data_IF_560390081060
#
_entry.id   IF_560390081060
#
_cell.length_a   1.000
_cell.length_b   1.000
_cell.length_c   1.000
_cell.angle_alpha   90.00
_cell.angle_beta   90.00
_cell.angle_gamma   90.00
#
_symmetry.space_group_name_H-M   'P 1'
#
loop_
_entity.id
_entity.type
_entity.pdbx_description
1 polymer ?
#
# COMPACT_ATOMS: atom_id res chain seq x y z
N UNK A 1 -36.45 -7.40 7.85
CA UNK A 1 -36.38 -6.23 8.77
C UNK A 1 -37.92 -6.22 9.75
N UNK A 2 -37.83 -5.64 10.87
CA UNK A 2 -39.71 -5.88 11.40
C UNK A 2 -39.72 -4.13 11.38
N UNK A 3 -41.03 -3.82 10.70
CA UNK A 3 -41.37 -2.79 10.56
C UNK A 3 -42.26 -2.37 11.67
N UNK A 4 -42.85 -3.04 12.82
CA UNK A 4 -42.99 -2.56 14.15
C UNK A 4 -42.17 -1.93 14.65
N UNK A 5 -40.96 -2.44 14.62
CA UNK A 5 -39.74 -1.12 15.51
C UNK A 5 -38.73 -0.37 14.50
N UNK A 6 -39.26 -0.24 13.48
CA UNK A 6 -38.95 1.03 12.24
C UNK A 6 -38.43 2.09 13.83
N UNK A 7 -37.39 2.59 13.22
CA UNK A 7 -37.37 4.47 14.33
C UNK A 7 -35.90 5.00 13.81
N UNK A 8 -35.44 4.21 12.42
CA UNK A 8 -34.94 5.33 11.90
C UNK A 8 -35.14 5.78 10.64
N UNK A 9 -35.62 7.26 9.46
CA UNK A 9 -35.64 7.49 8.64
C UNK A 9 -35.87 6.26 8.12
N UNK A 10 -34.40 6.25 7.62
CA UNK A 10 -34.49 4.96 6.61
C UNK A 10 -35.30 3.80 6.65
N UNK A 11 -35.39 3.08 7.79
CA UNK A 11 -36.28 2.25 8.35
C UNK A 11 -37.82 2.64 7.66
N UNK A 12 -38.36 4.11 8.06
CA UNK A 12 -39.63 4.04 7.87
C UNK A 12 -39.55 4.27 6.31
N UNK A 13 -38.73 4.28 5.43
CA UNK A 13 -38.58 4.52 3.90
C UNK A 13 -38.85 3.66 3.41
N UNK A 14 -37.83 2.27 4.14
CA UNK A 14 -38.15 0.89 3.73
C UNK A 14 -39.62 0.27 4.05
N UNK A 15 -40.56 0.39 5.23
CA UNK A 15 -40.96 0.09 5.22
C UNK A 15 -42.45 0.39 4.38
N UNK A 16 -42.73 1.96 4.43
CA UNK A 16 -43.37 2.41 3.92
C UNK A 16 -43.69 2.61 2.35
N UNK A 17 -42.75 1.69 1.50
CA UNK A 17 -42.59 0.91 0.22
C UNK A 17 -42.51 -0.64 -0.20
N UNK A 18 -43.40 -1.12 -0.56
CA UNK A 18 -43.72 -2.39 -0.45
C UNK A 18 -42.63 -3.38 -1.47
N UNK A 19 -41.95 -2.24 -2.55
CA UNK A 19 -40.77 -2.99 -3.08
C UNK A 19 -39.53 -2.97 -2.09
N UNK A 20 -39.21 -1.84 -1.23
CA UNK A 20 -38.00 -1.94 -0.53
C UNK A 20 -37.91 -3.37 0.62
N UNK A 21 -39.21 -3.49 1.58
CA UNK A 21 -39.45 -4.72 1.92
C UNK A 21 -39.12 -5.79 1.39
N UNK A 22 -39.59 -5.99 0.22
CA UNK A 22 -39.53 -7.20 -0.49
C UNK A 22 -37.31 -7.48 -0.78
N UNK A 23 -37.20 -5.98 -0.88
CA UNK A 23 -35.87 -5.99 -1.35
C UNK A 23 -34.81 -6.72 -0.31
N UNK A 24 -35.47 -5.85 1.36
CA UNK A 24 -34.61 -6.12 2.68
C UNK A 24 -34.60 -7.70 2.49
N UNK A 25 -36.13 -8.33 2.85
CA UNK A 25 -36.46 -9.64 2.74
C UNK A 25 -35.35 -10.63 1.60
N UNK A 26 -35.40 -10.34 0.36
CA UNK A 26 -34.31 -10.86 -0.67
C UNK A 26 -33.05 -10.96 -0.02
N UNK A 27 -32.55 -9.77 0.23
CA UNK A 27 -31.23 -9.99 0.21
C UNK A 27 -30.64 -10.27 2.11
N UNK A 28 -31.60 -10.34 2.60
CA UNK A 28 -31.23 -11.66 3.86
C UNK A 28 -31.55 -12.66 3.98
N UNK A 29 -32.40 -13.40 2.99
CA UNK A 29 -32.26 -14.61 2.36
C UNK A 29 -31.21 -14.62 1.63
N UNK A 30 -30.41 -14.20 0.41
CA UNK A 30 -29.47 -14.34 0.03
C UNK A 30 -28.20 -14.63 0.82
N UNK A 31 -28.35 -13.75 1.81
CA UNK A 31 -26.95 -13.66 2.88
C UNK A 31 -26.79 -15.41 3.67
N UNK A 32 -28.52 -15.46 4.02
CA UNK A 32 -28.69 -16.81 4.80
C UNK A 32 -28.29 -17.97 3.99
N UNK A 33 -28.42 -17.49 2.83
CA UNK A 33 -27.79 -19.06 2.34
C UNK A 33 -25.99 -18.94 1.74
N UNK A 34 -25.76 -17.73 1.12
CA UNK A 34 -24.65 -17.93 1.25
C UNK A 34 -23.17 -18.17 2.98
N UNK A 35 -23.94 -17.86 3.67
CA UNK A 35 -23.52 -18.58 4.88
C UNK A 35 -23.88 -19.65 5.40
N UNK A 36 -24.73 -20.22 4.44
CA UNK A 36 -24.69 -22.04 4.33
C UNK A 36 -24.05 -22.75 3.74
N UNK A 37 -22.92 -21.86 2.77
CA UNK A 37 -21.88 -22.45 1.62
C UNK A 37 -20.81 -22.40 2.18
N UNK A 38 -20.63 -22.21 3.49
CA UNK A 38 -19.54 -22.47 3.99
C UNK A 38 -19.67 -22.84 5.71
N UNK A 39 -18.77 -23.69 6.15
CA UNK A 39 -18.41 -24.21 7.54
C UNK A 39 -17.43 -23.51 8.28
N UNK A 40 -16.52 -22.57 7.68
CA UNK A 40 -15.76 -22.39 8.22
C UNK A 40 -16.16 -21.11 8.96
N UNK A 41 -15.88 -20.86 10.48
CA UNK A 41 -16.31 -19.31 11.26
C UNK A 41 -15.82 -18.86 10.76
N UNK A 42 -14.17 -18.30 10.30
CA UNK A 42 -13.48 -16.51 10.11
C UNK A 42 -14.67 -16.31 9.19
N UNK A 43 -14.51 -17.05 7.95
CA UNK A 43 -15.40 -16.50 6.36
C UNK A 43 -16.98 -16.07 7.30
N UNK A 44 -17.30 -17.28 7.44
CA UNK A 44 -19.16 -16.82 8.25
C UNK A 44 -18.65 -15.60 8.93
N UNK A 45 -17.48 -15.20 10.00
CA UNK A 45 -17.68 -14.22 10.57
C UNK A 45 -17.68 -12.99 9.42
N UNK A 46 -16.45 -12.80 8.56
CA UNK A 46 -16.34 -12.25 7.76
C UNK A 46 -17.64 -11.79 7.11
N UNK A 47 -18.58 -12.61 6.52
CA UNK A 47 -19.63 -12.45 5.91
C UNK A 47 -21.00 -11.37 6.50
N UNK A 48 -20.74 -11.86 7.93
CA UNK A 48 -21.54 -10.68 9.25
C UNK A 48 -21.41 -9.87 9.22
N UNK A 49 -19.61 -9.21 9.50
CA UNK A 49 -19.37 -8.00 9.34
C UNK A 49 -19.28 -6.98 7.94
N UNK A 50 -18.89 -8.02 6.91
CA UNK A 50 -19.38 -7.32 5.33
C UNK A 50 -21.32 -6.83 5.55
N UNK A 51 -21.62 -7.77 5.95
CA UNK A 51 -23.36 -7.12 5.55
C UNK A 51 -23.63 -6.41 6.75
N UNK A 52 -22.99 -6.62 7.69
CA UNK A 52 -23.68 -5.09 8.98
C UNK A 52 -22.91 -3.70 8.57
N UNK A 53 -21.53 -3.59 8.11
CA UNK A 53 -21.31 -2.85 7.68
C UNK A 53 -22.00 -1.97 6.74
N UNK A 54 -22.29 -2.75 5.84
CA UNK A 54 -23.13 -2.23 4.17
C UNK A 54 -24.38 -1.90 4.97
N UNK A 55 -24.89 -2.64 6.21
CA UNK A 55 -26.56 -1.97 6.48
C UNK A 55 -26.43 -0.46 7.19
N UNK A 56 -25.13 -0.10 7.68
CA UNK A 56 -24.40 0.70 8.78
C UNK A 56 -24.70 1.82 7.67
N UNK A 57 -23.55 1.33 6.54
CA UNK A 57 -23.25 2.70 4.96
C UNK A 57 -24.17 2.92 4.65
N UNK A 58 -25.43 2.11 4.57
CA UNK A 58 -26.52 2.20 3.81
C UNK A 58 -27.47 3.33 4.81
N UNK A 59 -27.78 3.25 6.11
CA UNK A 59 -28.34 4.11 6.74
C UNK A 59 -27.81 5.22 7.22
N UNK A 60 -26.50 5.36 7.25
CA UNK A 60 -25.88 6.63 7.44
C UNK A 60 -26.09 7.69 6.07
N UNK A 61 -24.95 6.72 4.98
CA UNK A 61 -25.18 7.74 3.59
C UNK A 61 -26.77 7.67 2.94
N UNK A 62 -27.48 6.90 2.35
CA UNK A 62 -28.56 6.73 2.04
C UNK A 62 -30.09 7.64 3.13
N UNK A 63 -29.84 7.57 4.39
CA UNK A 63 -31.10 8.21 5.25
C UNK A 63 -31.00 9.17 5.12
N UNK A 64 -29.52 10.08 5.27
CA UNK A 64 -29.50 11.43 5.28
C UNK A 64 -29.61 12.05 3.96
N UNK A 65 -29.87 11.37 3.01
CA UNK A 65 -30.70 12.04 1.79
C UNK A 65 -31.61 12.86 1.86
N UNK A 66 -32.67 12.64 2.89
CA UNK A 66 -33.80 13.21 3.48
C UNK A 66 -33.56 14.69 3.05
N UNK A 67 -32.26 15.25 4.23
CA UNK A 67 -31.31 16.40 4.18
C UNK A 67 -31.20 16.84 3.10
N UNK A 68 -30.93 16.36 2.33
CA UNK A 68 -29.38 16.37 0.98
C UNK A 68 -30.37 17.09 -0.21
N UNK A 69 -29.68 17.97 -0.83
CA UNK A 69 -29.81 18.39 -2.37
C UNK A 69 -29.14 17.79 -2.97
N UNK A 70 -29.78 17.06 -4.03
CA UNK A 70 -29.37 16.65 -5.47
C UNK A 70 -28.64 17.33 -5.84
N UNK A 71 -26.84 17.48 -6.14
CA UNK A 71 -25.96 18.23 -6.14
C UNK A 71 -26.04 19.11 -7.67
N UNK A 72 -26.70 18.35 -8.68
CA UNK A 72 -26.84 18.31 -9.97
C UNK A 72 -28.01 19.07 -10.53
N UNK A 73 -29.13 18.84 -9.63
CA UNK A 73 -30.57 18.96 -10.25
C UNK A 73 -30.69 20.66 -9.03
N UNK A 74 -29.87 20.91 -8.15
CA UNK A 74 -30.31 21.76 -6.92
C UNK A 74 -31.59 21.94 -6.26
N UNK A 75 -32.16 20.71 -6.29
CA UNK A 75 -33.38 20.45 -5.61
C UNK A 75 -33.39 19.25 -4.47
N UNK A 76 -33.85 19.06 -3.56
CA UNK A 76 -33.94 17.90 -2.43
C UNK A 76 -34.40 16.62 -3.11
N UNK A 77 -33.86 15.83 -2.45
CA UNK A 77 -34.18 14.40 -3.61
C UNK A 77 -36.20 14.13 -2.69
N UNK A 78 -36.71 14.06 -3.94
CA UNK A 78 -38.24 13.40 -3.51
C UNK A 78 -38.00 12.24 -3.15
N UNK A 79 -39.75 11.76 -1.91
CA UNK A 79 -39.55 10.47 -1.11
C UNK A 79 -39.35 9.32 -2.38
N UNK A 80 -39.91 9.47 -3.76
CA UNK A 80 -39.41 8.61 -4.70
C UNK A 80 -38.30 8.32 -5.30
N UNK A 81 -37.45 9.07 -5.50
CA UNK A 81 -36.21 9.22 -5.91
C UNK A 81 -35.33 8.22 -4.62
N UNK A 82 -35.30 8.92 -3.49
CA UNK A 82 -35.02 8.23 -2.10
C UNK A 82 -35.07 6.57 -2.44
N UNK A 83 -36.41 6.00 -2.51
CA UNK A 83 -37.06 5.05 -2.69
C UNK A 83 -36.46 4.60 -4.03
N UNK A 84 -35.78 4.99 -5.12
CA UNK A 84 -35.77 3.91 -5.94
C UNK A 84 -34.01 4.02 -5.54
N UNK A 85 -33.35 4.66 -5.44
CA UNK A 85 -31.94 5.02 -4.55
C UNK A 85 -31.04 3.78 -3.56
N UNK A 86 -32.19 3.43 -2.72
CA UNK A 86 -31.80 2.43 -1.66
C UNK A 86 -32.49 1.16 -2.47
N UNK A 87 -33.44 1.17 -3.24
CA UNK A 87 -34.09 0.20 -4.03
C UNK A 87 -32.99 -0.88 -5.06
N UNK A 88 -32.08 0.14 -5.48
CA UNK A 88 -30.94 0.04 -6.55
C UNK A 88 -29.85 -0.88 -5.60
N UNK A 89 -29.53 0.12 -4.60
CA UNK A 89 -27.84 -0.47 -3.86
C UNK A 89 -28.87 -1.91 -3.23
N UNK A 90 -29.96 -1.74 -2.64
CA UNK A 90 -30.29 -3.51 -1.98
C UNK A 90 -30.58 -4.62 -3.01
N UNK A 91 -31.14 -4.08 -4.19
CA UNK A 91 -30.65 -5.24 -5.05
C UNK A 91 -29.30 -5.38 -5.96
N UNK A 92 -28.04 -4.50 -5.88
CA UNK A 92 -27.07 -4.77 -6.18
C UNK A 92 -26.19 -5.39 -5.08
N UNK A 93 -26.37 -5.19 -3.30
CA UNK A 93 -26.04 -6.52 -2.15
C UNK A 93 -26.52 -7.62 -2.70
N UNK A 94 -28.07 -7.60 -2.67
CA UNK A 94 -28.77 -9.12 -3.03
C UNK A 94 -27.74 -9.94 -4.26
N UNK A 95 -27.28 -8.92 -5.16
CA UNK A 95 -26.55 -10.01 -6.50
C UNK A 95 -25.17 -10.45 -5.99
N UNK A 96 -24.32 -9.58 -5.03
CA UNK A 96 -22.45 -10.59 -4.47
C UNK A 96 -22.94 -11.29 -4.24
N UNK A 97 -23.73 -11.87 -2.84
CA UNK A 97 -23.44 -13.23 -2.59
C UNK A 97 -23.68 -14.46 -3.36
N UNK A 98 -24.45 -13.94 -4.52
CA UNK A 98 -24.70 -15.87 -4.97
C UNK A 98 -23.72 -15.24 -7.01
N UNK A 99 -22.98 -14.26 -6.79
CA UNK A 99 -22.25 -14.25 -7.84
C UNK A 99 -21.09 -15.24 -8.23
N UNK A 100 -21.02 -15.88 -8.73
CA UNK A 100 -20.18 -17.09 -9.02
C UNK A 100 -18.87 -16.29 -9.30
N UNK A 101 -17.55 -16.69 -8.66
CA UNK A 101 -16.07 -15.93 -9.10
C UNK A 101 -16.04 -16.30 -10.35
N UNK A 102 -15.37 -15.41 -11.36
CA UNK A 102 -14.54 -14.60 -12.52
C UNK A 102 -13.95 -16.26 -12.79
N UNK A 103 -13.58 -16.73 -11.93
CA UNK A 103 -12.59 -17.89 -12.23
C UNK A 103 -13.43 -19.66 -11.90
N UNK A 104 -12.96 -20.12 -12.40
CA UNK A 104 -13.59 -21.54 -12.31
C UNK A 104 -14.04 -22.55 -10.95
N UNK A 105 -14.62 -21.51 -9.92
CA UNK A 105 -14.74 -21.91 -8.89
C UNK A 105 -16.28 -22.02 -8.57
N UNK A 106 -16.48 -23.18 -8.05
CA UNK A 106 -18.18 -23.88 -7.33
C UNK A 106 -18.57 -22.77 -6.18
N UNK A 107 -17.83 -22.20 -6.01
CA UNK A 107 -18.02 -21.65 -4.43
C UNK A 107 -18.33 -20.35 -4.57
N UNK A 108 -19.45 -19.41 -3.97
CA UNK A 108 -19.70 -17.71 -4.00
C UNK A 108 -18.37 -17.11 -4.20
N UNK A 109 -18.82 -15.85 -4.90
CA UNK A 109 -17.57 -15.36 -5.57
C UNK A 109 -16.99 -14.68 -3.78
N UNK A 110 -17.59 -14.35 -2.75
CA UNK A 110 -17.26 -13.65 -1.59
C UNK A 110 -16.38 -14.67 -0.58
N UNK A 111 -16.97 -15.80 -0.78
CA UNK A 111 -16.21 -16.88 -0.10
C UNK A 111 -14.84 -17.39 -0.66
N UNK A 112 -15.02 -17.24 -2.27
CA UNK A 112 -13.77 -17.69 -2.62
C UNK A 112 -12.91 -16.19 -2.50
N UNK A 113 -13.14 -15.30 -2.81
CA UNK A 113 -12.39 -13.96 -2.50
C UNK A 113 -11.41 -14.42 -0.93
N UNK A 114 -12.49 -14.69 -0.12
CA UNK A 114 -12.13 -15.05 1.16
C UNK A 114 -10.81 -16.21 1.45
N UNK A 115 -10.71 -16.97 0.82
CA UNK A 115 -10.13 -18.13 0.53
C UNK A 115 -8.79 -17.67 -0.23
N UNK A 116 -8.77 -17.17 -1.09
CA UNK A 116 -7.65 -16.45 -1.94
C UNK A 116 -6.77 -15.43 -1.14
N UNK A 117 -7.48 -14.57 -0.71
CA UNK A 117 -7.34 -13.60 0.31
C UNK A 117 -6.04 -14.72 1.74
N UNK A 118 -7.00 -15.53 2.56
CA UNK A 118 -5.91 -16.56 3.18
C UNK A 118 -4.91 -17.13 2.66
N UNK A 119 -5.20 -17.79 1.52
CA UNK A 119 -3.94 -18.47 0.84
C UNK A 119 -2.96 -17.65 0.02
N UNK A 120 -3.27 -16.32 -0.01
CA UNK A 120 -2.16 -15.64 -0.62
C UNK A 120 -1.17 -15.18 0.87
N UNK A 121 -2.05 -14.69 1.90
CA UNK A 121 -1.43 -13.99 3.36
C UNK A 121 -0.87 -15.49 4.27
N UNK A 122 -1.26 -16.42 3.68
CA UNK A 122 -0.13 -18.10 4.07
C UNK A 122 1.30 -17.69 3.86
N UNK A 123 1.03 -17.23 2.68
CA UNK A 123 2.86 -17.02 2.34
C UNK A 123 3.65 -16.18 2.92
N UNK A 124 3.55 -15.36 4.14
CA UNK A 124 4.36 -14.45 4.91
C UNK A 124 4.07 -15.18 6.58
N UNK A 125 5.03 -14.47 7.03
CA UNK A 125 5.04 -14.69 8.99
C UNK A 125 3.83 -14.53 9.26
N UNK A 126 3.15 -13.26 8.63
CA UNK A 126 2.13 -12.22 9.51
C UNK A 126 2.65 -11.74 10.96
N UNK A 127 1.73 -11.11 11.62
CA UNK A 127 1.91 -10.64 12.63
C UNK A 127 1.45 -9.50 13.20
N UNK A 128 1.39 -8.45 14.54
CA UNK A 128 0.49 -7.99 15.08
C UNK A 128 0.12 -6.62 13.89
N UNK A 129 0.73 -6.40 13.06
CA UNK A 129 0.81 -5.38 12.04
C UNK A 129 0.09 -5.93 10.67
N UNK A 130 -0.16 -7.28 10.41
CA UNK A 130 -0.96 -7.79 9.34
C UNK A 130 -2.53 -7.82 9.90
N UNK A 131 -3.15 -6.90 8.88
CA UNK A 131 -4.84 -6.94 8.54
C UNK A 131 -5.01 -6.58 8.23
N UNK A 132 -6.31 -5.28 7.96
CA UNK A 132 -6.74 -4.43 7.72
C UNK A 132 -7.63 -3.55 8.31
N UNK A 133 -7.50 -1.84 7.96
CA UNK A 133 -8.75 -1.24 8.39
C UNK A 133 -9.66 -0.83 7.41
N UNK A 134 -10.61 -0.85 7.23
CA UNK A 134 -12.21 -0.68 6.10
C UNK A 134 -13.10 0.02 6.80
N UNK A 135 -12.97 1.11 6.13
CA UNK A 135 -14.57 1.87 6.18
C UNK A 135 -15.37 1.43 4.96
N UNK A 136 -16.76 2.01 5.25
CA UNK A 136 -17.27 1.68 3.57
C UNK A 136 -18.41 2.94 3.58
N UNK A 137 -18.59 3.30 2.47
CA UNK A 137 -19.77 4.47 2.10
C UNK A 137 -20.37 4.27 0.95
N UNK A 138 -21.58 5.24 0.38
CA UNK A 138 -22.10 5.36 -0.32
C UNK A 138 -21.60 6.39 -1.06
N UNK A 139 -21.06 6.40 -2.28
CA UNK A 139 -20.40 7.59 -2.74
C UNK A 139 -21.34 7.98 -3.60
N UNK A 140 -21.44 9.14 -4.27
CA UNK A 140 -21.92 9.53 -5.17
C UNK A 140 -21.01 9.14 -6.50
N UNK A 141 -22.18 8.74 -7.52
CA UNK A 141 -21.96 8.78 -8.98
C UNK A 141 -23.34 8.91 -9.85
N UNK A 142 -23.05 8.81 -10.95
CA UNK A 142 -23.51 10.06 -12.08
C UNK A 142 -24.55 10.02 -11.37
N UNK A 143 -25.69 9.06 -11.89
CA UNK A 143 -27.14 8.96 -11.62
C UNK A 143 -27.25 8.25 -10.32
N UNK A 144 -26.49 7.47 -9.55
CA UNK A 144 -26.94 6.82 -8.64
C UNK A 144 -25.70 6.71 -7.30
N UNK A 145 -26.14 6.29 -6.51
CA UNK A 145 -25.24 5.51 -5.47
C UNK A 145 -24.17 4.73 -5.82
N UNK A 146 -22.73 4.34 -5.19
CA UNK A 146 -22.29 3.13 -5.31
C UNK A 146 -21.78 3.12 -3.72
N UNK A 147 -22.01 2.11 -3.16
CA UNK A 147 -21.30 1.00 -2.36
C UNK A 147 -19.39 0.96 -2.50
N UNK A 148 -18.60 1.35 -2.08
CA UNK A 148 -17.44 1.53 -2.07
C UNK A 148 -17.06 1.02 -0.37
N UNK A 149 -15.58 0.54 -0.74
CA UNK A 149 -15.13 0.17 0.52
C UNK A 149 -13.76 0.51 0.70
N UNK A 150 -13.21 1.78 1.44
CA UNK A 150 -12.15 2.46 1.53
C UNK A 150 -10.79 2.30 2.66
N UNK A 151 -9.85 2.08 2.35
CA UNK A 151 -8.72 1.85 3.73
C UNK A 151 -7.57 1.26 3.50
N UNK A 152 -7.00 0.58 4.20
CA UNK A 152 -5.37 0.22 4.48
C UNK A 152 -5.60 -1.46 4.56
N UNK A 153 -4.91 -2.17 3.73
CA UNK A 153 -4.20 -3.21 4.02
C UNK A 153 -2.95 -3.59 4.13
N UNK A 154 -2.29 -3.95 5.16
CA UNK A 154 -1.35 -4.15 5.76
C UNK A 154 -0.56 -5.82 5.69
N UNK A 155 0.42 -5.88 5.18
CA UNK A 155 0.69 -7.38 5.38
C UNK A 155 1.93 -7.78 5.79
N UNK A 156 2.50 -8.33 6.53
CA UNK A 156 3.78 -8.34 7.25
C UNK A 156 4.53 -9.71 7.31
N UNK A 157 5.64 -9.56 6.94
CA UNK A 157 6.35 -10.61 6.54
C UNK A 157 7.99 -10.48 7.60
N UNK A 158 8.42 -10.82 8.52
CA UNK A 158 9.31 -11.17 9.64
C UNK A 158 8.99 -9.55 10.35
N UNK A 159 10.48 -8.82 9.97
CA UNK A 159 10.38 -6.96 10.57
C UNK A 159 10.05 -6.10 9.30
N UNK A 160 9.45 -7.06 8.11
CA UNK A 160 8.90 -6.06 6.91
C UNK A 160 7.20 -5.48 7.29
N UNK A 161 7.06 -4.88 6.84
CA UNK A 161 5.48 -4.31 6.39
C UNK A 161 5.06 -3.78 5.57
N UNK A 162 4.01 -4.26 4.56
CA UNK A 162 4.03 -3.24 3.37
C UNK A 162 2.55 -3.11 3.33
N UNK A 163 1.75 -2.16 2.54
CA UNK A 163 0.31 -1.99 2.66
C UNK A 163 0.12 -1.28 1.08
N UNK A 164 -1.12 -1.91 0.96
CA UNK A 164 -2.07 -0.65 0.21
C UNK A 164 -3.14 -0.10 0.83
N UNK A 165 -3.01 1.37 0.58
CA UNK A 165 -4.14 2.00 1.17
C UNK A 165 -5.02 2.37 -0.04
N UNK A 166 -6.32 2.40 -0.13
CA UNK A 166 -7.35 2.69 -1.31
C UNK A 166 -8.36 4.25 -0.40
N UNK A 167 -8.22 4.90 -1.45
CA UNK A 167 -9.01 6.44 -0.83
C UNK A 167 -9.72 6.82 -2.34
N UNK A 168 -10.89 7.59 -1.87
CA UNK A 168 -11.76 8.05 -2.71
C UNK A 168 -11.91 9.52 -2.42
N UNK A 169 -11.18 10.38 -3.55
CA UNK A 169 -11.53 11.65 -3.54
C UNK A 169 -11.87 12.16 -4.68
N UNK A 170 -12.37 13.57 -5.00
CA UNK A 170 -12.35 14.24 -6.28
C UNK A 170 -13.52 13.17 -7.27
N UNK A 171 -13.92 12.21 -6.98
CA UNK A 171 -14.34 10.82 -8.06
C UNK A 171 -13.80 10.29 -8.66
N UNK A 172 -12.48 10.46 -8.04
CA UNK A 172 -10.73 9.12 -8.19
C UNK A 172 -10.43 8.34 -6.72
N UNK A 173 -10.26 7.25 -7.49
CA UNK A 173 -9.98 6.09 -6.55
C UNK A 173 -8.38 6.41 -6.38
N UNK A 174 -7.80 6.81 -5.27
CA UNK A 174 -6.66 7.12 -5.60
C UNK A 174 -5.44 5.57 -4.53
N UNK A 175 -4.81 5.05 -5.06
CA UNK A 175 -3.70 3.92 -4.68
C UNK A 175 -2.71 4.52 -4.13
N UNK A 176 -2.35 3.88 -2.74
CA UNK A 176 -1.17 4.59 -1.80
C UNK A 176 -0.17 3.36 -1.64
N UNK A 177 0.54 2.91 -2.02
CA UNK A 177 2.01 1.88 -1.86
C UNK A 177 2.88 2.48 -0.46
N UNK A 178 2.72 1.87 0.33
CA UNK A 178 4.07 1.65 1.43
C UNK A 178 4.85 0.79 2.07
N UNK A 179 5.83 0.96 2.24
CA UNK A 179 6.66 0.32 2.91
C UNK A 179 7.47 0.21 4.32
N UNK A 180 7.53 -0.34 5.26
CA UNK A 180 7.99 0.28 6.50
C UNK A 180 8.89 -1.08 7.40
N UNK A 181 9.10 -0.89 7.79
CA UNK A 181 10.23 -2.00 8.99
C UNK A 181 10.05 -1.74 9.94
N UNK A 182 9.53 -3.04 11.10
CA UNK A 182 9.65 -3.08 12.53
C UNK A 182 10.85 -3.13 13.23
N UNK A 183 11.18 -1.46 13.68
CA UNK A 183 12.32 -1.37 14.81
C UNK A 183 11.88 -1.00 15.85
N UNK A 184 12.34 -1.76 16.88
CA UNK A 184 11.87 -1.64 18.20
C UNK A 184 10.73 -1.62 18.54
N UNK A 185 10.08 -2.57 17.84
CA UNK A 185 8.55 -3.27 18.04
C UNK A 185 7.36 -2.31 17.80
N UNK A 186 7.96 -1.63 16.69
CA UNK A 186 7.22 -0.25 15.91
C UNK A 186 7.16 -0.10 14.24
N UNK A 187 6.63 0.27 13.55
CA UNK A 187 6.80 0.29 12.04
C UNK A 187 7.20 1.39 11.89
N UNK A 188 8.22 1.19 11.24
CA UNK A 188 8.75 2.30 11.12
C UNK A 188 8.64 2.97 9.04
N UNK A 189 8.29 3.97 8.81
CA UNK A 189 7.81 3.92 7.21
C UNK A 189 9.34 4.46 6.62
N UNK A 190 9.48 3.59 5.47
CA UNK A 190 10.77 3.75 4.65
C UNK A 190 10.24 4.61 3.98
N UNK A 191 9.50 4.18 2.55
CA UNK A 191 8.30 4.67 1.66
C UNK A 191 7.34 4.71 1.70
N UNK A 192 6.96 6.09 0.82
CA UNK A 192 5.70 5.66 -0.11
C UNK A 192 4.98 6.14 -1.38
N UNK A 193 4.55 5.36 -2.33
CA UNK A 193 4.64 6.17 -3.45
C UNK A 193 2.86 6.08 -3.90
N UNK A 194 2.68 6.54 -4.97
CA UNK A 194 1.00 6.87 -5.46
C UNK A 194 0.90 6.20 -6.53
N UNK A 195 0.46 5.16 -6.55
CA UNK A 195 -0.02 3.98 -7.73
C UNK A 195 -1.01 4.91 -8.79
N UNK A 196 -0.72 4.82 -9.61
CA UNK A 196 -1.62 5.33 -11.01
C UNK A 196 -1.34 6.91 -11.45
N UNK A 197 -0.58 7.23 -10.11
CA UNK A 197 0.20 8.95 -10.63
C UNK A 197 1.36 8.81 -10.90
N UNK A 198 2.30 8.11 -10.57
CA UNK A 198 3.79 7.58 -10.38
C UNK A 198 4.02 6.20 -10.72
N UNK A 199 5.32 6.06 -11.23
CA UNK A 199 5.85 4.55 -11.79
C UNK A 199 6.17 4.25 -10.08
N UNK A 200 5.85 3.15 -9.79
CA UNK A 200 6.02 2.13 -8.36
C UNK A 200 6.76 0.84 -8.35
N UNK A 201 7.35 1.15 -9.32
CA UNK A 201 8.56 0.03 -9.73
C UNK A 201 9.18 -0.28 -8.99
N UNK A 202 10.26 -0.77 -8.51
CA UNK A 202 11.34 -1.09 -7.70
C UNK A 202 12.37 0.22 -8.52
N UNK A 203 13.32 0.74 -7.38
CA UNK A 203 14.18 1.53 -8.01
C UNK A 203 13.26 3.01 -8.83
N UNK A 204 11.76 2.93 -9.28
CA UNK A 204 11.69 4.26 -9.38
C UNK A 204 11.62 5.24 -9.18
N UNK A 205 11.32 6.79 -9.71
CA UNK A 205 11.75 7.77 -8.65
C UNK A 205 9.93 8.35 -8.29
N UNK A 206 9.44 7.11 -8.43
CA UNK A 206 7.96 7.47 -7.72
C UNK A 206 7.83 7.04 -6.33
N UNK A 207 9.01 6.57 -5.62
CA UNK A 207 9.02 6.67 -4.75
C UNK A 207 9.60 7.34 -3.56
N UNK A 208 8.84 7.62 -2.59
CA UNK A 208 9.41 9.17 -1.81
C UNK A 208 10.77 8.91 -0.98
N UNK A 209 10.94 7.67 -0.85
CA UNK A 209 12.61 7.43 -0.49
C UNK A 209 13.15 7.76 -0.99
N UNK A 210 13.83 8.54 -2.36
CA UNK A 210 14.51 9.51 -3.07
C UNK A 210 14.32 10.85 -2.54
N UNK A 211 13.15 11.43 -2.20
CA UNK A 211 13.04 12.88 -2.45
C UNK A 211 12.86 13.02 -0.96
N UNK A 212 13.35 11.95 -0.08
CA UNK A 212 12.79 12.36 1.44
C UNK A 212 11.98 12.26 2.79
N UNK A 213 10.62 12.35 2.40
CA UNK A 213 9.56 12.57 2.98
C UNK A 213 8.52 11.83 2.33
N UNK A 214 8.16 10.54 3.00
CA UNK A 214 7.06 9.85 3.24
C UNK A 214 5.55 10.69 3.70
N UNK A 215 4.28 10.34 2.60
CA UNK A 215 3.44 11.12 2.44
C UNK A 215 2.69 11.09 4.02
N UNK A 216 1.97 12.45 4.44
CA UNK A 216 2.11 12.60 6.04
C UNK A 216 0.89 11.81 6.59
N UNK A 217 -0.36 11.40 5.74
CA UNK A 217 -1.40 10.81 6.12
C UNK A 217 -1.28 9.63 6.24
N UNK A 218 0.06 8.92 5.54
CA UNK A 218 0.62 7.84 5.41
C UNK A 218 0.87 7.53 6.54
N UNK A 219 2.17 8.47 6.93
CA UNK A 219 2.35 8.05 8.68
C UNK A 219 1.91 8.14 9.39
N UNK A 220 0.56 8.95 9.28
CA UNK A 220 0.13 8.71 10.96
C UNK A 220 -1.02 7.21 11.07
N UNK A 221 -1.34 6.82 9.79
CA UNK A 221 -2.11 5.25 9.46
C UNK A 221 -0.71 4.81 10.39
N UNK A 222 0.50 4.43 10.10
CA UNK A 222 1.41 3.97 10.64
C UNK A 222 1.71 3.90 12.06
N UNK A 223 1.50 5.27 12.48
CA UNK A 223 1.62 6.09 13.85
C UNK A 223 0.75 4.77 14.87
N UNK A 224 -0.27 4.74 14.41
CA UNK A 224 -1.92 4.50 14.53
C UNK A 224 -2.31 2.51 14.65
N UNK A 225 -1.55 2.03 13.61
CA UNK A 225 -1.92 0.77 13.74
C UNK A 225 -1.57 -0.44 14.18
N UNK A 226 -0.41 0.14 15.47
CA UNK A 226 -0.58 -0.44 16.75
C UNK A 226 -0.89 -0.81 17.98
N UNK A 227 -1.99 0.42 17.40
CA UNK A 227 -2.76 1.15 18.72
C UNK A 227 -4.58 0.46 18.50
N UNK A 228 -4.71 -0.07 17.34
CA UNK A 228 -5.98 -0.88 17.20
C UNK A 228 -6.31 -2.14 16.74
N UNK A 229 -7.02 -2.71 16.63
CA UNK A 229 -7.13 -4.33 16.21
C UNK A 229 -7.39 -4.34 14.84
N UNK A 230 -6.37 -4.90 13.94
CA UNK A 230 -6.69 -4.72 12.61
C UNK A 230 -7.34 -6.50 12.35
N UNK A 231 -8.41 -6.28 11.38
CA UNK A 231 -9.33 -7.68 11.03
C UNK A 231 -8.49 -8.30 10.03
N UNK A 232 -8.65 -9.65 10.54
CA UNK A 232 -7.60 -10.31 9.32
C UNK A 232 -7.91 -10.56 8.41
N UNK A 233 -9.09 -10.48 8.51
CA UNK A 233 -9.64 -10.86 6.98
C UNK A 233 -11.14 -10.23 6.64
N UNK A 234 -10.67 -9.69 5.46
CA UNK A 234 -11.48 -8.88 4.82
C UNK A 234 -12.28 -8.64 2.94
N UNK A 235 -12.73 -8.75 2.65
CA UNK A 235 -12.66 -9.16 1.07
C UNK A 235 -13.30 -8.08 0.49
N UNK A 236 -13.92 -6.99 1.17
CA UNK A 236 -14.34 -5.43 0.56
C UNK A 236 -13.08 -4.46 0.20
N UNK A 237 -11.73 -4.62 1.24
CA UNK A 237 -10.89 -3.99 0.28
C UNK A 237 -9.86 -4.79 -0.55
N UNK A 238 -10.44 -5.88 -1.26
CA UNK A 238 -9.64 -6.55 -2.25
C UNK A 238 -8.68 -6.25 -3.03
N UNK A 239 -7.51 -6.79 -3.14
CA UNK A 239 -6.77 -6.12 -3.87
C UNK A 239 -6.96 -5.79 -5.68
N UNK A 240 -6.31 -4.65 -6.18
CA UNK A 240 -6.85 -4.85 -7.30
C UNK A 240 -5.93 -5.88 -8.07
N UNK A 241 -6.28 -6.85 -9.36
CA UNK A 241 -5.57 -7.29 -10.57
C UNK A 241 -3.79 -6.43 -10.80
N UNK A 242 -3.10 -7.00 -9.98
CA UNK A 242 -1.35 -6.79 -10.15
C UNK A 242 -1.05 -6.46 -8.66
N UNK A 243 -1.57 -5.88 -7.74
CA UNK A 243 -1.12 -5.95 -6.20
C UNK A 243 -0.37 -6.75 -5.74
N UNK A 244 -0.46 -8.10 -5.96
CA UNK A 244 0.37 -9.46 -5.70
C UNK A 244 1.62 -9.55 -5.68
N UNK A 245 1.97 -9.11 -6.91
CA UNK A 245 3.43 -9.23 -7.55
C UNK A 245 4.28 -8.19 -6.85
N UNK A 246 4.11 -7.09 -6.53
CA UNK A 246 4.66 -6.01 -5.64
C UNK A 246 4.63 -6.29 -4.36
N UNK A 247 3.38 -6.70 -3.36
CA UNK A 247 3.41 -6.94 -2.52
C UNK A 247 4.50 -7.97 -2.67
N UNK A 248 4.75 -9.49 -2.72
CA UNK A 248 5.50 -10.16 -2.80
C UNK A 248 6.83 -9.97 -2.53
N UNK A 249 7.07 -8.97 -4.01
CA UNK A 249 8.52 -8.19 -3.52
C UNK A 249 9.04 -7.37 -2.99
N UNK A 250 8.12 -6.34 -1.92
CA UNK A 250 8.15 -5.45 -1.14
C UNK A 250 8.50 -6.52 0.01
N UNK A 251 7.51 -7.63 0.41
CA UNK A 251 7.48 -8.63 1.84
C UNK A 251 8.59 -9.43 1.74
N UNK A 252 9.46 -9.78 0.31
CA UNK A 252 10.64 -10.61 0.25
C UNK A 252 11.64 -9.99 0.23
N UNK A 253 11.62 -8.87 -0.71
CA UNK A 253 13.29 -8.57 -1.19
C UNK A 253 13.77 -7.60 -0.12
N UNK A 254 14.73 -7.54 0.14
CA UNK A 254 15.45 -6.59 1.40
C UNK A 254 15.98 -5.29 0.78
N UNK A 255 16.26 -5.04 -0.92
CA UNK A 255 16.98 -4.19 -1.67
C UNK A 255 15.46 -3.46 -2.00
N UNK A 256 14.14 -3.32 -2.23
CA UNK A 256 12.97 -2.54 -1.91
C UNK A 256 12.19 -2.15 -1.10
N UNK A 257 12.19 -0.51 -1.53
CA UNK A 257 11.91 -0.36 -2.65
C UNK A 257 12.64 0.44 -3.71
N UNK A 258 13.81 0.44 -2.72
CA UNK A 258 15.69 1.08 -3.77
C UNK A 258 16.15 0.66 -4.89
N UNK A 259 15.55 -0.76 -5.07
CA UNK A 259 16.37 -1.28 -6.54
C UNK A 259 17.12 -2.45 -5.86
N UNK A 260 17.25 -3.68 -6.70
CA UNK A 260 18.20 -4.48 -6.25
C UNK A 260 19.57 -3.77 -6.36
N UNK A 261 20.76 -4.28 -6.13
CA UNK A 261 22.39 -3.42 -6.39
C UNK A 261 22.16 -2.18 -7.04
N UNK A 262 22.37 -1.17 -6.50
CA UNK A 262 22.84 -0.10 -7.54
C UNK A 262 23.49 -0.06 -8.74
N UNK A 263 23.13 0.16 -9.85
CA UNK A 263 23.98 0.16 -10.91
C UNK A 263 25.43 0.91 -10.47
N UNK A 264 26.61 0.32 -10.17
CA UNK A 264 27.47 0.61 -9.75
C UNK A 264 28.36 1.25 -11.01
N UNK A 265 28.42 0.57 -12.54
CA UNK A 265 28.77 1.11 -13.30
C UNK A 265 28.15 2.65 -13.82
N UNK A 266 27.15 2.71 -13.94
CA UNK A 266 25.79 3.45 -14.22
C UNK A 266 26.47 5.14 -12.95
N UNK A 267 26.46 4.53 -11.81
CA UNK A 267 27.01 5.59 -10.97
C UNK A 267 28.69 5.92 -11.01
N UNK A 268 29.52 4.99 -11.05
CA UNK A 268 30.68 5.24 -11.45
C UNK A 268 30.95 6.13 -12.71
N UNK A 269 30.19 5.97 -13.43
CA UNK A 269 30.13 6.49 -14.71
C UNK A 269 29.77 7.82 -14.85
N UNK A 270 28.71 8.06 -14.02
CA UNK A 270 28.13 9.68 -13.48
C UNK A 270 29.29 10.61 -12.77
N UNK A 271 29.75 9.76 -11.98
CA UNK A 271 30.97 9.81 -11.01
C UNK A 271 32.14 11.04 -11.81
N UNK A 272 32.72 10.27 -12.20
CA UNK A 272 33.86 9.81 -13.29
C UNK A 272 33.29 11.03 -14.76
N UNK A 273 31.74 11.57 -14.60
CA UNK A 273 31.08 12.39 -15.94
C UNK A 273 31.86 13.47 -15.23
N UNK A 274 31.31 14.24 -13.87
CA UNK A 274 31.47 15.36 -13.31
C UNK A 274 33.00 16.23 -13.48
N UNK A 275 33.11 17.28 -12.87
CA UNK A 275 34.07 17.82 -12.66
C UNK A 275 35.21 17.21 -12.89
N UNK A 276 36.50 17.45 -13.29
CA UNK A 276 37.34 16.63 -12.75
C UNK A 276 38.91 17.61 -11.68
N UNK A 277 38.76 16.73 -10.81
CA UNK A 277 39.73 17.10 -9.80
C UNK A 277 41.69 17.99 -10.44
N UNK A 278 41.75 18.77 -10.08
CA UNK A 278 42.98 19.98 -10.46
C UNK A 278 43.84 19.27 -9.16
N UNK A 279 45.30 19.35 -8.87
CA UNK A 279 45.97 19.19 -8.15
C UNK A 279 45.59 17.63 -7.30
N UNK A 280 45.29 18.56 -5.81
CA UNK A 280 44.78 18.14 -4.98
C UNK A 280 43.36 18.78 -4.02
N UNK A 281 42.92 19.06 -5.40
CA UNK A 281 41.29 19.23 -4.94
C UNK A 281 40.05 18.00 -5.06
N UNK A 282 39.45 17.78 -3.70
CA UNK A 282 38.49 16.77 -3.54
C UNK A 282 37.33 17.64 -3.63
N UNK A 283 36.61 16.77 -5.33
CA UNK A 283 35.26 17.29 -5.43
C UNK A 283 34.25 16.64 -4.79
N UNK A 284 33.36 17.33 -3.83
CA UNK A 284 31.89 16.00 -3.08
C UNK A 284 31.15 15.39 -4.11
N UNK A 285 30.85 14.30 -4.27
CA UNK A 285 30.32 13.79 -4.98
C UNK A 285 28.95 13.03 -4.23
N UNK A 286 28.91 13.47 -3.34
CA UNK A 286 28.18 12.25 -2.18
C UNK A 286 26.43 12.07 -2.39
N UNK A 287 26.04 13.67 -3.35
CA UNK A 287 24.83 13.76 -4.10
C UNK A 287 24.29 12.81 -5.04
N UNK A 288 25.50 11.88 -5.47
CA UNK A 288 25.56 11.31 -6.74
C UNK A 288 25.64 9.67 -5.96
N UNK A 289 26.27 9.67 -5.28
CA UNK A 289 26.30 8.17 -4.32
C UNK A 289 24.77 7.91 -3.68
N UNK A 290 24.70 8.90 -2.91
CA UNK A 290 23.53 8.99 -2.28
C UNK A 290 22.02 8.72 -2.74
N UNK A 291 22.13 8.99 -4.11
CA UNK A 291 21.15 8.64 -5.36
C UNK A 291 20.44 7.09 -5.45
N UNK A 292 22.08 6.50 -5.68
CA UNK A 292 21.99 5.06 -5.76
C UNK A 292 22.17 4.44 -4.55
N UNK A 293 22.91 4.99 -3.22
CA UNK A 293 22.90 4.16 -2.04
C UNK A 293 21.85 5.37 -0.96
N UNK A 294 21.02 5.24 -1.08
CA UNK A 294 19.93 6.39 -0.17
C UNK A 294 20.09 6.00 1.47
N UNK A 295 19.62 7.00 2.32
CA UNK A 295 19.61 6.99 3.24
C UNK A 295 18.70 5.46 4.34
N UNK A 296 18.84 4.90 4.98
CA UNK A 296 18.66 3.84 5.68
C UNK A 296 19.22 2.35 5.07
N UNK A 297 19.71 2.44 3.40
CA UNK A 297 20.11 1.65 2.89
C UNK A 297 20.96 0.39 3.98
N UNK A 298 20.15 -0.80 4.12
CA UNK A 298 20.68 -1.96 4.98
C UNK A 298 22.49 -2.02 4.58
N UNK A 299 23.18 -2.27 5.96
CA UNK A 299 24.81 -2.76 5.45
C UNK A 299 25.16 -3.61 4.66
N UNK A 300 24.27 -4.93 5.05
CA UNK A 300 24.62 -5.71 4.30
C UNK A 300 24.56 -5.41 2.75
N UNK A 301 23.28 -5.26 2.60
CA UNK A 301 22.66 -4.84 1.24
C UNK A 301 23.30 -3.97 0.00
N UNK A 302 24.55 -2.85 1.03
CA UNK A 302 25.65 -2.28 0.45
C UNK A 302 26.52 -3.00 -0.06
N UNK A 303 27.08 -3.84 0.85
CA UNK A 303 27.91 -5.04 0.94
C UNK A 303 27.72 -5.67 -0.42
N UNK A 304 26.64 -6.24 -0.31
CA UNK A 304 26.64 -6.90 -1.43
C UNK A 304 26.73 -6.65 -3.01
N UNK A 305 26.33 -5.37 -2.44
CA UNK A 305 25.97 -4.42 -3.83
C UNK A 305 28.04 -4.30 -4.91
N UNK A 306 28.54 -3.74 -3.54
CA UNK A 306 30.00 -4.21 -3.99
C UNK A 306 30.80 -5.66 -4.17
N UNK A 307 30.04 -6.20 -3.82
CA UNK A 307 30.54 -8.05 -3.53
C UNK A 307 31.36 -8.51 -5.11
N UNK A 308 30.42 -7.89 -6.19
CA UNK A 308 31.06 -8.54 -7.40
C UNK A 308 32.24 -8.18 -7.67
N UNK A 309 33.29 -8.61 -8.24
CA UNK A 309 34.63 -7.85 -8.87
C UNK A 309 34.23 -6.88 -10.19
N UNK A 310 34.69 -5.91 -9.71
CA UNK A 310 34.85 -4.78 -10.81
C UNK A 310 35.87 -3.78 -10.42
N UNK A 311 35.95 -2.26 -10.65
CA UNK A 311 36.75 -1.70 -10.54
C UNK A 311 37.45 -1.24 -9.30
N UNK A 312 36.31 -1.26 -8.19
CA UNK A 312 36.39 -0.88 -6.61
C UNK A 312 36.88 -2.39 -6.05
N UNK A 313 36.87 -1.73 -4.51
CA UNK A 313 37.79 -2.37 -3.05
C UNK A 313 36.96 -2.07 -2.45
N UNK A 314 36.30 -2.75 -1.47
CA UNK A 314 35.91 -2.41 -0.10
C UNK A 314 37.33 -2.46 0.96
N UNK A 315 37.48 -0.97 1.07
CA UNK A 315 38.96 -0.96 1.92
C UNK A 315 38.63 -1.44 3.64
N UNK A 316 37.64 -1.04 3.92
CA UNK A 316 37.10 -0.90 5.21
C UNK A 316 35.56 -1.18 5.75
N UNK A 317 35.75 -2.30 6.03
CA UNK A 317 34.05 -3.15 6.57
C UNK A 317 34.11 -3.35 8.28
N UNK A 318 33.39 -2.03 8.51
CA UNK A 318 33.06 -2.50 10.26
C UNK A 318 31.59 -1.89 10.44
N UNK A 319 31.06 -2.73 11.69
CA UNK A 319 29.80 -2.38 11.59
C UNK A 319 29.04 -1.13 11.85
N UNK A 320 29.69 0.29 12.09
CA UNK A 320 29.42 0.86 11.75
C UNK A 320 29.84 2.18 10.99
N UNK A 321 30.81 1.80 10.06
CA UNK A 321 31.63 2.06 9.05
C UNK A 321 31.64 0.76 7.71
N UNK A 322 31.89 1.31 6.36
CA UNK A 322 31.78 1.15 5.39
C UNK A 322 32.75 2.00 4.33
N UNK A 323 33.82 1.51 3.74
CA UNK A 323 34.53 2.54 2.96
C UNK A 323 35.25 1.62 1.81
N UNK A 324 34.87 2.17 0.81
CA UNK A 324 34.72 1.66 -1.09
C UNK A 324 35.51 2.80 -1.71
N UNK A 325 36.28 1.79 -2.46
CA UNK A 325 37.68 3.11 -3.15
C UNK A 325 37.37 2.57 -4.23
N UNK A 326 36.89 3.23 -5.54
CA UNK A 326 37.08 2.81 -6.57
C UNK A 326 38.18 3.65 -8.10
N UNK A 327 39.08 2.99 -8.29
CA UNK A 327 40.21 2.96 -9.21
C UNK A 327 40.08 3.18 -10.67
N UNK A 328 39.72 4.02 -11.54
CA UNK A 328 39.48 4.12 -12.86
C UNK A 328 40.64 5.21 -13.46
N UNK A 329 41.62 3.95 -14.29
CA UNK A 329 42.72 4.46 -15.02
C UNK A 329 44.26 4.47 -13.90
N UNK A 330 44.89 4.16 -14.68
CA UNK A 330 46.39 4.21 -13.64
C UNK A 330 46.86 4.95 -13.75
N UNK A 331 47.43 6.25 -12.72
CA UNK A 331 48.17 7.37 -12.93
C UNK A 331 49.34 7.09 -13.61
N UNK A 332 50.56 5.98 -13.56
CA UNK A 332 51.06 5.71 -14.67
C UNK A 332 50.79 6.07 -16.28
N UNK A 333 49.50 5.65 -16.92
CA UNK A 333 49.56 5.67 -18.04
C UNK A 333 48.41 6.53 -18.05
N UNK A 334 47.73 7.23 -17.71
CA UNK A 334 47.01 8.33 -17.55
C UNK A 334 46.91 9.32 -16.33
N UNK A 335 47.14 11.07 -17.39
CA UNK A 335 47.56 11.87 -16.45
C UNK A 335 46.87 12.74 -15.70
N UNK A 336 45.31 12.07 -16.44
CA UNK A 336 43.98 12.34 -15.63
C UNK A 336 43.46 11.27 -14.87
N UNK A 337 44.04 10.51 -14.18
CA UNK A 337 43.19 8.62 -13.50
C UNK A 337 42.78 9.71 -12.30
N UNK A 338 41.50 9.44 -11.86
CA UNK A 338 40.65 9.62 -10.63
C UNK A 338 40.16 8.26 -9.86
N UNK A 339 40.51 8.60 -8.49
CA UNK A 339 39.76 7.66 -7.47
C UNK A 339 38.83 7.98 -6.97
N UNK A 340 37.74 7.50 -6.92
CA UNK A 340 36.55 8.17 -5.73
C UNK A 340 36.44 7.27 -4.67
N UNK A 341 36.61 7.60 -3.27
CA UNK A 341 36.56 7.43 -2.35
C UNK A 341 35.15 7.71 -1.19
N UNK A 342 34.37 6.61 -0.99
CA UNK A 342 33.78 6.37 -0.40
C UNK A 342 33.24 5.67 1.10
N UNK A 343 32.70 6.63 1.79
CA UNK A 343 32.54 6.45 3.31
C UNK A 343 30.85 6.34 3.41
N UNK A 344 30.96 5.24 4.09
CA UNK A 344 29.09 4.74 4.60
C UNK A 344 29.06 4.95 5.99
N UNK A 345 28.44 5.76 6.77
CA UNK A 345 27.99 5.36 7.87
C UNK A 345 27.03 4.69 8.59
N UNK A 346 26.88 3.92 9.40
CA UNK A 346 25.79 3.12 9.63
C UNK A 346 25.40 3.38 10.80
N UNK A 347 24.08 3.88 11.28
CA UNK A 347 23.37 3.51 12.76
C UNK A 347 23.42 2.34 13.28
N UNK A 348 23.04 2.63 14.98
CA UNK A 348 22.77 1.19 15.47
C UNK A 348 21.85 -0.02 15.17
N UNK A 349 21.03 0.41 13.97
CA UNK A 349 20.61 -0.80 13.16
C UNK A 349 20.90 -0.86 12.31
N UNK A 350 22.02 -0.94 12.02
CA UNK A 350 22.83 -1.46 10.32
C UNK A 350 22.63 -0.58 9.49
N UNK A 351 21.73 0.64 9.51
CA UNK A 351 21.18 1.49 8.17
C UNK A 351 22.12 2.63 7.95
N UNK A 352 22.04 2.51 6.58
CA UNK A 352 23.07 3.99 6.31
C UNK A 352 22.22 4.94 6.48
N UNK A 353 23.22 5.88 7.72
CA UNK A 353 22.70 7.42 8.64
C UNK A 353 23.64 8.37 7.66
N UNK A 354 24.35 8.03 6.93
CA UNK A 354 25.22 9.39 6.35
C UNK A 354 26.24 8.60 4.94
N UNK A 355 26.38 9.14 4.15
CA UNK A 355 27.29 9.05 3.09
C UNK A 355 27.89 10.72 2.92
N UNK A 356 29.58 10.03 2.87
CA UNK A 356 30.22 11.27 2.42
C UNK A 356 31.44 10.74 1.32
N UNK A 357 31.35 11.17 -0.12
CA UNK A 357 32.02 10.41 -1.25
C UNK A 357 32.65 11.75 -1.65
N UNK A 358 34.17 11.59 -2.37
CA UNK A 358 34.94 12.28 -2.53
C UNK A 358 35.66 11.32 -3.55
N UNK A 359 35.48 12.96 -5.17
CA UNK A 359 36.41 12.04 -5.70
C UNK A 359 37.51 13.07 -6.19
N UNK A 360 39.26 12.58 -6.56
CA UNK A 360 40.30 12.46 -6.18
C UNK A 360 40.87 12.43 -7.31
N UNK A 361 42.17 13.05 -7.69
CA UNK A 361 42.83 12.96 -8.45
C UNK A 361 43.60 11.90 -8.08
N UNK A 362 44.06 10.60 -8.58
CA UNK A 362 44.88 9.75 -8.32
C UNK A 362 46.41 10.02 -8.07
N UNK A 363 47.31 9.57 -7.35
CA UNK A 363 48.12 9.72 -7.42
C UNK A 363 49.68 8.89 -7.83
#
# INVERSE_FOLDING_TARGET
MDCGKASAEIEHLICADPRLVAADAAMGKAYAEILKSTDDAGIRSMLISSQRRWIAARDQGLGELRNSVNERTGVPYTRQARSNIVLKAMQERTRQPGRTSDQASAKPGLVQRAIDQRTFDAGFTGGQFDGSIVECEFVPQADAYAYGCFGTRFFQNNNRVCSVSQDWASGELYQTRSVADVIGGKPKMIATCKSGIKDCAEGSHGWSARSGQPDADTQRIYDQIGKQTLTSLDVELWAEEGNEQWLKQCLTDPGFPWGASADLNAMFDEIYASRKPVGFEQIDVSDVVTRYFPLNTRHAALIQSFTPPGTWTIVEDLPDRLVVRDNRGRAMIEPDASSVVMTFAFSRDSTLSQVTAVLIKSQ
#
